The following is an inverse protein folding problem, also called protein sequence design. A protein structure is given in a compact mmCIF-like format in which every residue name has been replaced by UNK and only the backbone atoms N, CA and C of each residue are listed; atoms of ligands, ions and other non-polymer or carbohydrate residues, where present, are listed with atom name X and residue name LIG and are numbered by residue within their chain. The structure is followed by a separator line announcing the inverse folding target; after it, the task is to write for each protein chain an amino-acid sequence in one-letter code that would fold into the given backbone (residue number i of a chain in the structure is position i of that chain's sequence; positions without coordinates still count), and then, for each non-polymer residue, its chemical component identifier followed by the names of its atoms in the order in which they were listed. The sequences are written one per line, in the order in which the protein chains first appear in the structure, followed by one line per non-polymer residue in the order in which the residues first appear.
data_IF_977536545063
#
_entry.id   IF_977536545063
#
_cell.length_a   1.000
_cell.length_b   1.000
_cell.length_c   1.000
_cell.angle_alpha   90.00
_cell.angle_beta   90.00
_cell.angle_gamma   90.00
#
_symmetry.space_group_name_H-M   'P 1'
#
loop_
_entity.id
_entity.type
_entity.pdbx_description
1 polymer ?
#
# COMPACT_ATOMS: atom_id res chain seq x y z
N UNK A 1 -0.66 -12.78 16.92
CA UNK A 1 -1.32 -13.33 18.01
C UNK A 1 -0.87 -13.21 19.14
N UNK A 2 -1.84 -13.81 20.06
CA UNK A 2 -1.53 -13.46 21.55
C UNK A 2 0.15 -13.84 22.07
N UNK A 3 0.15 -15.17 21.90
CA UNK A 3 1.36 -15.79 22.68
C UNK A 3 2.27 -16.28 22.37
N UNK A 4 2.97 -15.72 20.80
CA UNK A 4 3.92 -15.61 20.35
C UNK A 4 5.51 -15.38 21.29
N UNK A 5 5.47 -15.01 21.85
CA UNK A 5 6.33 -14.11 23.11
C UNK A 5 6.50 -15.57 23.70
N UNK A 6 5.28 -15.67 23.85
CA UNK A 6 5.29 -17.12 24.95
C UNK A 6 5.75 -18.68 24.41
N UNK A 7 5.49 -18.61 23.08
CA UNK A 7 6.16 -19.89 22.51
C UNK A 7 7.55 -19.81 22.73
N UNK A 8 8.26 -18.35 21.70
CA UNK A 8 9.45 -18.53 21.84
C UNK A 8 10.04 -19.00 22.69
N UNK A 9 9.47 -18.15 23.82
CA UNK A 9 10.30 -18.28 25.13
C UNK A 9 10.05 -20.05 25.80
N UNK A 10 9.63 -20.62 25.47
CA UNK A 10 9.32 -21.90 26.25
C UNK A 10 9.06 -22.96 25.64
N UNK A 11 9.24 -22.93 24.16
CA UNK A 11 9.14 -24.37 23.11
C UNK A 11 9.52 -23.34 22.07
N UNK A 12 11.45 -23.18 22.48
CA UNK A 12 11.12 -22.28 20.90
C UNK A 12 11.61 -23.40 19.44
N UNK A 13 11.78 -24.10 20.01
CA UNK A 13 12.63 -25.20 18.68
C UNK A 13 10.83 -25.81 17.92
N UNK A 14 9.93 -26.02 18.15
CA UNK A 14 8.60 -26.50 17.88
C UNK A 14 7.93 -25.60 17.41
N UNK A 15 7.93 -24.08 18.09
CA UNK A 15 7.66 -23.11 17.05
C UNK A 15 8.41 -23.00 16.00
N UNK A 16 9.48 -22.85 16.10
CA UNK A 16 10.36 -22.57 14.78
C UNK A 16 9.88 -23.63 13.73
N UNK A 17 9.73 -24.94 14.07
CA UNK A 17 9.31 -26.08 12.86
C UNK A 17 7.82 -25.73 12.71
N UNK A 18 6.99 -25.25 13.67
CA UNK A 18 5.64 -24.72 13.29
C UNK A 18 5.78 -23.68 12.08
N UNK A 19 6.52 -22.88 12.45
CA UNK A 19 6.96 -21.32 10.98
C UNK A 19 7.23 -21.94 9.90
N UNK A 20 7.72 -22.99 10.04
CA UNK A 20 8.39 -23.81 8.66
C UNK A 20 7.04 -24.62 7.84
N UNK A 21 6.85 -25.71 9.00
CA UNK A 21 5.66 -26.18 8.35
C UNK A 21 4.28 -25.37 7.73
N UNK A 22 4.21 -23.79 8.43
CA UNK A 22 3.74 -23.32 7.67
C UNK A 22 3.86 -22.55 7.00
N UNK A 23 5.44 -22.04 6.47
CA UNK A 23 5.78 -21.39 4.83
C UNK A 23 5.99 -22.83 4.15
N UNK A 24 5.76 -24.00 4.29
CA UNK A 24 5.72 -24.93 3.60
C UNK A 24 4.47 -25.29 3.20
N UNK A 25 3.26 -24.66 3.26
CA UNK A 25 1.89 -25.26 3.36
C UNK A 25 1.48 -26.63 4.39
N UNK A 26 2.13 -26.86 4.76
CA UNK A 26 2.26 -28.33 5.90
C UNK A 26 1.02 -27.77 7.13
N UNK A 27 1.08 -26.56 7.41
CA UNK A 27 0.57 -26.27 8.83
C UNK A 27 -0.68 -25.02 8.25
N UNK A 28 -1.65 -24.99 8.89
CA UNK A 28 -2.24 -23.39 8.55
C UNK A 28 -2.35 -23.13 9.39
N UNK A 29 -2.43 -20.85 9.24
CA UNK A 29 -2.07 -20.13 10.68
C UNK A 29 -3.55 -19.46 10.09
N UNK A 30 -4.48 -19.02 11.23
CA UNK A 30 -5.77 -18.43 11.13
C UNK A 30 -5.44 -16.99 11.04
N UNK A 31 -5.33 -16.49 9.80
CA UNK A 31 -4.88 -15.06 10.01
C UNK A 31 -6.34 -14.60 9.63
N UNK A 32 -7.26 -15.66 9.81
CA UNK A 32 -9.14 -14.16 8.60
C UNK A 32 -8.98 -13.55 10.16
N UNK A 33 -8.50 -13.22 11.24
CA UNK A 33 -8.73 -12.09 11.83
C UNK A 33 -7.48 -10.96 12.02
N UNK A 34 -6.61 -11.20 11.24
CA UNK A 34 -5.72 -10.33 10.82
C UNK A 34 -5.68 -9.60 9.68
N UNK A 35 -5.78 -8.22 9.55
CA UNK A 35 -5.68 -7.05 8.37
C UNK A 35 -4.02 -7.14 8.72
N UNK A 36 -4.03 -6.77 7.42
CA UNK A 36 -2.64 -6.10 6.69
C UNK A 36 -2.08 -5.48 7.76
N UNK A 37 -3.09 -4.35 8.57
CA UNK A 37 -2.41 -2.70 9.35
C UNK A 37 -2.69 -3.62 10.18
N UNK A 38 -3.24 -4.49 10.94
CA UNK A 38 -2.47 -5.28 12.07
C UNK A 38 -1.14 -5.56 12.27
N UNK A 39 -0.62 -6.62 11.15
CA UNK A 39 0.76 -6.66 10.99
C UNK A 39 1.62 -5.73 11.05
N UNK A 40 1.44 -4.65 10.04
CA UNK A 40 2.07 -2.88 10.29
C UNK A 40 2.07 -2.86 11.76
N UNK A 41 1.27 -2.99 12.43
CA UNK A 41 0.89 -2.11 13.71
C UNK A 41 1.92 -2.93 14.69
N UNK A 42 1.90 -4.04 14.38
CA UNK A 42 3.26 -5.11 15.30
C UNK A 42 4.35 -4.66 15.48
N UNK A 43 4.64 -4.03 13.78
CA UNK A 43 6.06 -4.34 13.22
C UNK A 43 6.40 -3.22 14.09
N UNK A 44 6.00 -1.92 14.44
CA UNK A 44 5.95 -0.79 15.12
C UNK A 44 6.60 -0.62 16.24
N UNK A 45 5.81 -1.62 17.25
CA UNK A 45 5.78 -1.67 18.39
C UNK A 45 6.59 -2.92 18.89
N UNK A 46 7.29 -3.64 18.09
CA UNK A 46 7.61 -5.12 18.47
C UNK A 46 8.50 -5.47 17.54
N UNK A 47 9.89 -5.15 17.57
CA UNK A 47 11.10 -5.07 16.49
C UNK A 47 11.64 -7.00 16.43
N UNK A 48 10.77 -7.92 17.39
CA UNK A 48 11.93 -8.60 17.44
C UNK A 48 11.32 -10.26 17.15
N UNK A 49 10.15 -10.00 16.14
CA UNK A 49 9.34 -10.94 15.67
C UNK A 49 9.98 -11.20 13.94
N UNK A 50 10.26 -10.54 13.43
CA UNK A 50 9.92 -10.40 11.85
C UNK A 50 9.49 -11.44 11.20
N UNK A 51 10.14 -12.61 11.37
CA UNK A 51 10.19 -13.96 11.19
C UNK A 51 8.64 -14.88 11.52
N UNK A 52 7.72 -13.90 12.49
CA UNK A 52 6.52 -14.92 12.65
C UNK A 52 5.64 -13.77 12.10
N UNK A 53 5.84 -12.20 11.69
CA UNK A 53 5.31 -11.61 11.00
C UNK A 53 4.98 -11.68 10.04
N UNK A 54 6.44 -11.87 9.25
CA UNK A 54 6.60 -12.30 7.49
C UNK A 54 5.51 -13.85 7.65
N UNK A 55 5.14 -14.63 8.25
CA UNK A 55 4.50 -15.98 7.76
C UNK A 55 2.74 -15.62 8.09
N UNK A 56 2.87 -14.63 8.96
CA UNK A 56 1.31 -13.90 9.14
C UNK A 56 0.85 -13.27 8.03
N UNK A 57 1.80 -12.38 7.67
CA UNK A 57 1.63 -11.64 6.37
C UNK A 57 1.61 -13.09 4.47
N UNK A 58 2.63 -13.45 4.40
CA UNK A 58 1.99 -14.64 3.38
C UNK A 58 1.02 -15.39 3.85
N UNK A 59 0.78 -15.31 4.73
CA UNK A 59 -0.47 -16.60 4.77
C UNK A 59 -2.02 -15.40 5.12
N UNK A 60 -1.73 -13.69 5.03
CA UNK A 60 -3.15 -13.28 4.45
C UNK A 60 -3.73 -13.68 3.27
N UNK A 61 -5.20 -14.19 3.58
CA UNK A 61 -5.85 -14.05 2.28
C UNK A 61 -6.24 -13.42 1.29
N UNK A 62 -6.42 -13.82 0.17
CA UNK A 62 -6.61 -12.28 -1.06
C UNK A 62 -7.74 -11.91 -1.48
N UNK A 63 -8.30 -10.64 -0.89
CA UNK A 63 -9.11 -10.08 -0.51
C UNK A 63 -9.90 -9.91 -2.19
N UNK A 64 -9.06 -9.55 -3.01
CA UNK A 64 -9.93 -9.22 -4.75
C UNK A 64 -9.99 -10.73 -5.06
N UNK A 65 -9.60 -11.96 -4.65
CA UNK A 65 -10.25 -13.22 -5.42
C UNK A 65 -9.15 -13.54 -6.77
N UNK A 66 -9.87 -14.48 -7.30
CA UNK A 66 -8.80 -14.77 -8.25
C UNK A 66 -8.79 -13.41 -9.83
N UNK A 67 -9.75 -12.46 -9.23
CA UNK A 67 -9.42 -11.95 -10.20
C UNK A 67 -8.11 -10.50 -9.72
N UNK A 68 -7.47 -9.81 -10.74
CA UNK A 68 -6.71 -8.81 -10.29
C UNK A 68 -7.16 -7.60 -9.94
N UNK A 69 -6.53 -6.84 -9.29
CA UNK A 69 -7.56 -5.45 -9.20
C UNK A 69 -6.25 -4.47 -10.11
N UNK A 70 -6.43 -4.20 -11.49
CA UNK A 70 -6.00 -3.18 -12.39
C UNK A 70 -5.76 -1.88 -11.81
N UNK A 71 -5.21 -1.65 -10.21
CA UNK A 71 -4.48 -0.30 -9.69
C UNK A 71 -3.30 -0.17 -9.32
N UNK A 72 -3.26 0.77 -9.35
CA UNK A 72 -1.63 1.38 -8.28
C UNK A 72 -2.02 2.16 -7.76
N UNK A 73 -1.60 1.76 -6.13
CA UNK A 73 -2.15 2.32 -4.83
C UNK A 73 -1.35 3.58 -4.55
N UNK A 74 -1.90 4.80 -4.00
CA UNK A 74 -0.71 5.91 -3.38
C UNK A 74 -0.84 5.81 -1.94
N UNK A 75 0.43 5.54 -1.38
CA UNK A 75 0.60 5.57 0.03
C UNK A 75 0.97 6.78 0.82
N UNK A 76 -0.06 7.64 1.86
CA UNK A 76 0.04 8.85 2.54
C UNK A 76 0.96 8.41 3.72
N UNK A 77 2.17 8.92 3.75
CA UNK A 77 2.95 8.67 5.04
C UNK A 77 3.24 10.00 5.63
N UNK A 78 2.48 10.93 5.02
CA UNK A 78 2.49 12.73 5.91
C UNK A 78 2.66 12.65 7.41
N UNK A 79 2.93 13.59 8.03
CA UNK A 79 2.96 13.60 9.13
C UNK A 79 1.34 13.71 10.01
N UNK A 80 0.38 14.09 9.78
CA UNK A 80 -1.06 13.83 9.75
C UNK A 80 -1.18 12.36 9.92
N UNK A 81 -0.74 11.47 9.13
CA UNK A 81 -0.94 10.29 9.20
C UNK A 81 -0.13 10.05 10.66
N UNK A 82 -0.70 10.04 11.79
CA UNK A 82 -0.40 9.27 13.01
C UNK A 82 -1.11 8.22 13.22
N UNK A 83 -0.77 7.13 14.68
CA UNK A 83 -0.94 6.57 14.99
C UNK A 83 -1.50 5.14 14.32
N UNK A 84 -2.59 5.03 13.98
CA UNK A 84 -3.83 3.53 13.20
C UNK A 84 -3.49 4.06 11.93
N UNK A 85 -4.04 5.41 11.07
CA UNK A 85 -4.00 6.16 9.47
C UNK A 85 -2.91 5.80 9.12
N UNK A 86 -1.90 5.91 9.56
CA UNK A 86 -0.12 5.32 8.94
C UNK A 86 -0.14 3.74 9.14
N UNK A 87 -0.24 2.62 9.93
CA UNK A 87 -0.38 1.66 9.74
C UNK A 87 -1.22 0.87 8.71
N UNK A 88 -2.73 1.74 8.63
CA UNK A 88 -3.64 1.27 7.47
C UNK A 88 -3.22 1.80 6.20
N UNK A 89 -2.68 3.10 6.01
CA UNK A 89 -2.02 3.23 4.79
C UNK A 89 -0.90 2.25 4.31
N UNK A 90 0.03 1.91 5.06
CA UNK A 90 1.16 1.49 4.55
C UNK A 90 0.92 0.12 4.58
N UNK A 91 0.03 -0.82 5.32
CA UNK A 91 -0.56 -2.04 4.94
C UNK A 91 -0.95 -2.27 4.16
N UNK A 92 -2.45 -1.45 3.38
CA UNK A 92 -2.80 -1.28 2.63
C UNK A 92 -2.17 -1.20 0.98
N UNK A 93 -0.73 -0.16 1.26
CA UNK A 93 -0.41 0.06 -0.22
C UNK A 93 0.42 -1.31 -0.30
N UNK A 94 1.08 -2.17 0.64
CA UNK A 94 2.31 -3.07 0.69
C UNK A 94 1.43 -4.01 0.02
N UNK A 95 0.33 -4.31 0.72
CA UNK A 95 -0.88 -5.53 0.57
C UNK A 95 -1.36 -5.73 -1.10
N UNK A 96 -1.92 -4.28 -1.48
CA UNK A 96 -2.43 -3.83 -2.89
C UNK A 96 -1.33 -3.96 -3.59
N UNK A 97 -0.15 -3.78 -3.81
CA UNK A 97 0.76 -3.54 -4.67
C UNK A 97 1.53 -4.34 -4.98
N UNK A 98 1.29 -6.00 -3.70
CA UNK A 98 1.67 -7.54 -4.23
C UNK A 98 0.70 -7.79 -4.84
N UNK A 99 -0.38 -7.94 -4.38
CA UNK A 99 -1.40 -8.65 -5.10
C UNK A 99 -1.84 -7.83 -6.51
N UNK A 100 -1.30 -6.67 -6.63
CA UNK A 100 -1.41 -6.35 -8.48
C UNK A 100 -1.05 -7.35 -9.37
N UNK A 101 -1.56 -7.30 -10.26
CA UNK A 101 -1.19 -8.02 -11.86
C UNK A 101 -0.40 -7.56 -12.70
N UNK A 102 0.07 -7.71 -13.66
CA UNK A 102 0.72 -7.03 -14.92
C UNK A 102 2.24 -5.84 -14.55
N UNK A 103 1.91 -4.65 -15.16
CA UNK A 103 3.14 -3.75 -14.48
C UNK A 103 3.28 -2.82 -14.11
N UNK A 104 2.16 -3.22 -13.46
CA UNK A 104 2.11 -2.62 -11.38
C UNK A 104 2.35 -3.36 -10.72
N UNK A 105 2.39 -4.57 -10.61
CA UNK A 105 2.64 -6.03 -9.67
C UNK A 105 3.96 -5.36 -8.60
N UNK A 106 3.80 -4.98 -7.36
CA UNK A 106 5.02 -4.70 -6.47
C UNK A 106 5.39 -3.47 -6.26
N UNK A 107 4.14 -2.81 -7.36
CA UNK A 107 4.38 -0.58 -7.24
C UNK A 107 3.66 -0.31 -6.36
N UNK A 108 4.36 0.89 -6.18
CA UNK A 108 3.25 1.84 -5.15
C UNK A 108 3.45 3.30 -5.26
N UNK A 109 3.04 4.65 -5.24
CA UNK A 109 3.49 5.75 -5.27
C UNK A 109 3.11 5.93 -3.66
N UNK A 110 4.66 7.18 -3.42
CA UNK A 110 4.52 7.99 -2.19
C UNK A 110 3.64 8.88 -2.83
N UNK A 111 2.38 8.88 -1.81
CA UNK A 111 1.90 10.38 -1.61
C UNK A 111 2.56 11.52 -1.14
N UNK A 112 3.10 12.07 -1.72
CA UNK A 112 3.87 13.69 -1.46
C UNK A 112 3.69 14.43 -2.76
N UNK A 113 4.41 15.51 -1.92
CA UNK A 113 4.32 16.77 -2.98
C UNK A 113 5.28 16.67 -4.16
N UNK A 114 6.30 15.66 -4.39
CA UNK A 114 6.79 15.08 -5.37
C UNK A 114 6.60 13.75 -5.47
N UNK A 115 5.84 13.48 -6.06
CA UNK A 115 5.26 11.60 -6.02
C UNK A 115 5.62 10.87 -6.97
N UNK A 116 6.06 10.04 -6.69
CA UNK A 116 6.66 8.75 -7.33
C UNK A 116 6.93 7.51 -7.14
N UNK A 117 6.51 6.81 -8.38
CA UNK A 117 6.58 5.22 -8.35
C UNK A 117 7.57 4.64 -7.50
N UNK A 118 7.00 3.72 -6.97
CA UNK A 118 8.47 2.87 -6.06
C UNK A 118 8.11 1.63 -6.46
N UNK A 119 9.07 0.67 -6.18
CA UNK A 119 9.40 -0.80 -6.06
C UNK A 119 9.08 -1.30 -5.25
N UNK A 120 8.42 -2.57 -4.44
CA UNK A 120 8.49 -2.91 -3.64
C UNK A 120 9.56 -4.64 -3.83
N UNK A 121 10.27 -5.00 -2.89
CA UNK A 121 11.54 -5.98 -3.39
C UNK A 121 10.49 -7.31 -3.28
N UNK A 122 10.55 -8.17 -4.74
CA UNK A 122 9.76 -9.89 -4.28
C UNK A 122 10.25 -10.40 -3.27
N UNK A 123 11.49 -10.27 -2.89
CA UNK A 123 12.11 -11.18 -1.25
C UNK A 123 12.51 -10.46 -0.15
N UNK A 124 11.96 -9.18 0.18
CA UNK A 124 12.27 -8.51 1.75
C UNK A 124 10.67 -9.14 1.95
N UNK A 125 11.76 -9.14 3.28
CA UNK A 125 10.68 -9.26 4.61
C UNK A 125 9.63 -7.94 4.93
N UNK A 126 8.47 -8.31 5.58
CA UNK A 126 7.33 -7.33 5.51
C UNK A 126 7.83 -5.98 6.61
N UNK A 127 9.34 -6.08 7.71
CA UNK A 127 9.70 -4.94 7.67
C UNK A 127 10.73 -4.27 6.84
N UNK A 128 11.29 -4.59 6.39
CA UNK A 128 11.99 -4.39 5.24
C UNK A 128 10.65 -3.58 4.26
N UNK A 129 9.78 -3.95 4.10
CA UNK A 129 9.02 -3.61 3.04
C UNK A 129 8.42 -1.93 3.48
N UNK A 130 8.07 -2.92 4.99
CA UNK A 130 7.75 -1.11 6.04
C UNK A 130 8.54 0.16 5.70
N UNK A 131 10.14 -0.10 6.20
CA UNK A 131 11.07 0.51 5.92
C UNK A 131 11.19 1.27 4.83
N UNK A 132 10.69 0.93 3.76
CA UNK A 132 10.77 1.25 2.43
C UNK A 132 9.84 2.26 2.22
N UNK A 133 8.52 1.67 2.69
CA UNK A 133 7.58 2.50 2.14
C UNK A 133 7.43 4.11 3.19
N UNK A 134 7.86 3.47 4.52
CA UNK A 134 8.08 4.89 5.55
C UNK A 134 8.63 5.64 5.30
N UNK A 135 9.78 5.21 4.64
CA UNK A 135 11.33 6.51 3.80
C UNK A 135 10.67 6.99 2.66
N UNK A 136 10.02 6.27 2.14
CA UNK A 136 9.61 6.77 0.58
C UNK A 136 9.30 8.17 0.60
N UNK A 137 8.71 8.84 1.24
CA UNK A 137 8.22 10.33 1.34
C UNK A 137 9.42 10.81 1.42
N UNK A 138 9.59 12.24 0.38
CA UNK A 138 10.53 13.16 0.40
C UNK A 138 9.76 14.68 1.24
N UNK A 139 8.74 14.82 1.57
CA UNK A 139 8.44 16.11 2.00
C UNK A 139 6.88 15.92 2.67
N UNK A 140 6.56 16.31 3.21
CA UNK A 140 5.23 16.34 4.26
C UNK A 140 4.03 17.08 3.72
N UNK A 141 4.09 17.19 2.52
CA UNK A 141 2.55 17.81 1.67
C UNK A 141 2.15 17.26 0.54
N UNK A 142 0.78 17.20 1.01
CA UNK A 142 -0.10 16.17 0.31
C UNK A 142 -0.49 16.91 -1.13
N UNK A 143 -0.30 16.08 -2.81
CA UNK A 143 -0.54 17.12 -4.02
C UNK A 143 -0.75 15.95 -4.62
N UNK A 144 -2.47 15.72 -4.97
CA UNK A 144 -2.68 14.69 -6.22
C UNK A 144 -2.64 15.23 -7.30
N UNK A 145 -2.54 15.96 -7.41
CA UNK A 145 -1.60 16.45 -9.23
C UNK A 145 -0.33 16.15 -9.40
N UNK A 146 0.71 15.99 -8.14
CA UNK A 146 1.83 14.99 -8.60
C UNK A 146 1.73 12.98 -8.70
N UNK A 147 0.72 12.94 -8.33
CA UNK A 147 0.26 11.51 -8.06
C UNK A 147 -0.08 11.11 -9.48
N UNK A 148 -0.82 11.54 -9.82
CA UNK A 148 -1.61 11.80 -11.12
C UNK A 148 -1.22 11.96 -12.54
N UNK A 149 0.07 13.11 -12.30
CA UNK A 149 0.63 13.72 -13.83
C UNK A 149 2.48 13.04 -13.43
N UNK A 150 2.89 13.78 -12.12
CA UNK A 150 4.11 13.63 -12.22
C UNK A 150 4.48 11.93 -12.32
N UNK A 151 3.91 11.45 -11.28
CA UNK A 151 4.34 9.84 -10.85
C UNK A 151 3.52 9.16 -11.55
N UNK A 152 2.14 9.33 -12.62
CA UNK A 152 1.72 8.20 -13.14
C UNK A 152 1.83 8.14 -14.56
N UNK A 153 1.17 9.54 -15.04
CA UNK A 153 1.39 9.57 -16.58
C UNK A 153 3.16 9.96 -16.94
N UNK A 154 3.73 10.46 -16.65
CA UNK A 154 4.83 10.70 -17.03
C UNK A 154 5.67 9.30 -17.11
N UNK A 155 5.14 8.30 -16.30
CA UNK A 155 5.96 6.97 -15.75
C UNK A 155 5.42 6.35 -17.19
N UNK A 156 4.25 6.36 -17.33
CA UNK A 156 3.81 5.58 -18.53
C UNK A 156 3.91 6.17 -20.17
N UNK A 157 4.85 7.35 -20.35
CA UNK A 157 5.27 7.75 -21.21
C UNK A 157 6.69 7.43 -21.13
N UNK A 158 7.72 7.87 -20.51
CA UNK A 158 8.67 7.31 -20.21
C UNK A 158 9.27 6.12 -20.69
N UNK A 159 7.95 5.14 -19.99
CA UNK A 159 8.53 3.20 -20.47
C UNK A 159 7.13 3.24 -21.62
N UNK A 160 6.55 3.96 -22.48
CA UNK A 160 6.07 3.76 -23.66
C UNK A 160 4.79 2.66 -23.03
N UNK A 161 4.65 2.70 -22.12
CA UNK A 161 3.09 1.55 -21.92
C UNK A 161 2.16 1.85 -22.60
N UNK A 162 1.94 0.54 -23.53
CA UNK A 162 0.45 0.39 -24.05
C UNK A 162 -0.38 0.33 -23.16
N UNK A 163 -1.56 1.49 -23.65
CA UNK A 163 -2.79 1.75 -23.06
C UNK A 163 -3.96 0.56 -22.59
N UNK A 164 -3.42 -0.41 -22.86
CA UNK A 164 -4.01 -1.58 -22.19
C UNK A 164 -3.45 -2.34 -21.09
N UNK A 165 -2.25 -2.06 -20.74
CA UNK A 165 -1.38 -2.45 -19.85
C UNK A 165 -1.11 -1.28 -18.44
N UNK A 166 -1.92 0.02 -19.23
CA UNK A 166 -2.01 1.30 -18.11
C UNK A 166 -3.45 0.76 -16.54
N UNK A 167 -2.95 1.00 -15.37
CA UNK A 167 -3.81 0.96 -14.59
C UNK A 167 -5.01 1.36 -14.82
N UNK A 168 -6.25 0.56 -14.43
CA UNK A 168 -8.13 1.46 -14.44
C UNK A 168 -8.66 2.20 -13.10
N UNK A 169 -7.37 2.37 -12.04
CA UNK A 169 -7.87 2.64 -11.24
C UNK A 169 -6.64 2.81 -10.65
N UNK A 170 -6.59 3.96 -9.49
CA UNK A 170 -6.01 4.69 -8.75
C UNK A 170 -5.99 4.63 -7.19
N UNK A 171 -5.95 3.74 -6.17
CA UNK A 171 -6.32 4.21 -5.16
C UNK A 171 -5.44 4.74 -4.43
N UNK A 172 -5.85 6.02 -3.62
CA UNK A 172 -5.49 7.03 -2.82
C UNK A 172 -5.84 6.65 -1.52
N UNK A 173 -4.91 6.29 -0.22
CA UNK A 173 -4.72 6.24 0.91
C UNK A 173 -4.71 6.97 2.02
N UNK A 174 -5.01 8.20 2.50
CA UNK A 174 -4.78 8.95 3.13
C UNK A 174 -5.95 9.43 4.25
N UNK A 175 -5.86 10.55 5.20
CA UNK A 175 -6.66 10.90 6.12
C UNK A 175 -7.61 11.86 5.60
N UNK A 176 -7.61 12.54 3.91
CA UNK A 176 -7.85 13.35 3.11
C UNK A 176 -7.53 15.13 3.29
N UNK A 177 -6.55 15.52 4.68
CA UNK A 177 -5.73 16.41 4.95
C UNK A 177 -5.00 17.09 3.78
N UNK A 178 -6.25 17.73 2.64
CA UNK A 178 -5.01 18.17 1.07
C UNK A 178 -4.68 19.51 1.75
N UNK A 179 -3.85 19.54 1.90
CA UNK A 179 -2.95 21.03 1.75
C UNK A 179 -3.15 22.21 0.57
N UNK A 180 -3.45 21.46 -0.66
CA UNK A 180 -3.63 22.57 -1.79
C UNK A 180 -5.06 22.20 -2.43
N UNK A 181 -6.08 21.64 -2.36
CA UNK A 181 -7.30 22.17 -3.35
C UNK A 181 -7.12 23.52 -3.86
N UNK A 182 -7.19 23.28 -4.80
CA UNK A 182 -6.14 24.78 -5.64
C UNK A 182 -7.69 25.50 -6.30
N UNK A 183 -7.83 26.99 -5.51
CA UNK A 183 -8.91 27.95 -5.65
C UNK A 183 -9.13 28.13 -7.07
N UNK A 184 -10.76 27.31 -7.78
CA UNK A 184 -11.52 27.52 -8.66
C UNK A 184 -12.09 26.92 -8.80
N UNK A 185 -13.41 26.93 -9.12
CA UNK A 185 -14.89 26.08 -9.57
C UNK A 185 -14.53 25.31 -11.26
N UNK A 186 -14.37 23.95 -11.05
CA UNK A 186 -14.01 23.26 -12.60
C UNK A 186 -12.96 23.24 -12.66
N UNK A 187 -11.92 22.27 -12.00
CA UNK A 187 -10.46 22.26 -11.84
C UNK A 187 -9.41 21.28 -12.31
N UNK A 188 -9.52 20.14 -11.33
CA UNK A 188 -8.43 19.04 -11.11
C UNK A 188 -9.16 17.95 -12.28
N UNK A 189 -9.90 17.49 -12.14
CA UNK A 189 -10.35 15.96 -12.45
C UNK A 189 -10.51 16.37 -14.23
N UNK A 190 -10.83 17.04 -14.76
CA UNK A 190 -10.85 17.96 -16.05
C UNK A 190 -9.71 18.29 -16.58
N UNK A 191 -8.81 19.01 -16.08
CA UNK A 191 -7.23 19.22 -16.54
C UNK A 191 -6.63 17.64 -16.50
N UNK A 192 -6.71 16.69 -15.61
CA UNK A 192 -6.01 15.85 -15.54
C UNK A 192 -6.32 14.58 -16.71
N UNK A 193 -7.98 14.97 -17.13
CA UNK A 193 -8.31 14.15 -18.12
C UNK A 193 -7.46 14.54 -19.46
N UNK A 194 -7.80 15.94 -19.58
CA UNK A 194 -7.05 16.65 -20.72
C UNK A 194 -5.25 16.23 -20.72
N UNK A 195 -4.92 15.90 -20.79
CA UNK A 195 -3.41 15.92 -20.04
C UNK A 195 -3.23 14.67 -20.30
N UNK A 196 -4.18 13.59 -20.01
CA UNK A 196 -3.64 12.35 -20.50
C UNK A 196 -4.17 12.49 -21.77
N UNK A 197 -5.62 12.88 -22.42
CA UNK A 197 -5.70 12.77 -23.56
C UNK A 197 -5.12 13.14 -24.78
N UNK A 198 -4.46 14.73 -24.35
CA UNK A 198 -3.33 15.04 -25.52
C UNK A 198 -2.06 14.09 -25.38
N UNK A 199 -1.33 13.15 -24.43
CA UNK A 199 -0.51 12.32 -24.43
C UNK A 199 -0.80 10.80 -24.68
N UNK A 200 -1.84 10.43 -25.19
CA UNK A 200 -2.42 9.33 -25.90
C UNK A 200 -2.71 8.79 -24.98
N UNK A 201 -3.72 8.93 -23.36
CA UNK A 201 -3.46 7.89 -22.37
C UNK A 201 -4.85 8.10 -21.60
N UNK A 202 -5.46 7.10 -21.34
CA UNK A 202 -6.77 7.24 -20.54
C UNK A 202 -6.38 7.39 -19.53
N UNK A 203 -7.11 8.80 -18.50
CA UNK A 203 -7.13 8.71 -17.20
C UNK A 203 -7.71 7.47 -16.31
N UNK A 204 -6.57 7.03 -15.53
CA UNK A 204 -7.02 6.16 -14.43
C UNK A 204 -8.58 6.47 -13.43
N UNK A 205 -9.70 5.93 -12.98
CA UNK A 205 -10.65 6.58 -11.82
C UNK A 205 -9.70 6.13 -10.71
N UNK A 206 -10.19 7.63 -9.68
CA UNK A 206 -9.55 7.86 -8.69
C UNK A 206 -10.38 7.27 -7.57
N UNK A 207 -9.56 6.76 -6.82
CA UNK A 207 -10.48 5.85 -5.38
C UNK A 207 -9.80 6.50 -4.41
N UNK A 208 -10.40 7.31 -3.38
CA UNK A 208 -10.14 7.90 -2.00
C UNK A 208 -10.32 7.23 -0.97
N UNK A 209 -9.17 6.69 -0.49
CA UNK A 209 -9.83 5.90 0.82
C UNK A 209 -9.61 6.13 2.24
N UNK A 210 -10.48 6.96 3.03
CA UNK A 210 -10.01 7.83 3.83
C UNK A 210 -9.60 7.13 5.30
N UNK A 211 -8.96 7.13 5.56
CA UNK A 211 -8.25 6.13 7.09
C UNK A 211 -8.20 7.03 8.18
N UNK A 212 -8.25 8.49 7.94
CA UNK A 212 -8.71 8.58 9.52
C UNK A 212 -10.26 9.50 9.76
N UNK A 213 -10.65 8.41 10.47
CA UNK A 213 -12.22 8.66 10.84
C UNK A 213 -12.24 9.36 12.40
N UNK A 214 -12.05 11.04 11.97
CA UNK A 214 -12.63 12.02 13.26
C UNK A 214 -13.53 12.31 12.84
N UNK A 215 -14.36 11.91 11.57
CA UNK A 215 -16.19 12.15 11.61
C UNK A 215 -16.29 11.01 10.63
N UNK A 216 -16.75 10.03 11.76
CA UNK A 216 -18.02 8.98 11.34
C UNK A 216 -18.59 8.96 10.60
N UNK A 217 -18.00 8.36 9.36
CA UNK A 217 -18.48 7.51 8.31
C UNK A 217 -18.67 6.35 8.20
N UNK A 218 -19.56 5.66 8.59
CA UNK A 218 -19.69 4.38 8.51
C UNK A 218 -20.58 4.48 6.77
N UNK A 219 -20.88 3.39 6.60
CA UNK A 219 -20.86 3.46 4.83
C UNK A 219 -22.86 3.37 4.69
#
# INVERSE_FOLDING_TARGET
AKYNKAFKRNDEDRYSKYLQDVQEGKAKINTQVLTPFDIIRKIQVENNEVEALNTMWNNLPNLFGEDSIDAIVACDVSGSMSGNPICISIGLAIYIAQRNKGRFHNHFIDFCGDSRLHELPDNASIKELYDLVISSSRDMNTNIESVMVNAILETLIKNKIPKEECPKYVIIISDMEFDMCGKGKKTNIEYWKKKYQVRGYDMPTVIFWNVDDRNNIFP
#
